data_IF_557644325496
#
_entry.id   IF_557644325496
#
_cell.length_a   1.000
_cell.length_b   1.000
_cell.length_c   1.000
_cell.angle_alpha   90.00
_cell.angle_beta   90.00
_cell.angle_gamma   90.00
#
_symmetry.space_group_name_H-M   'P 1'
#
loop_
_entity.id
_entity.type
_entity.pdbx_description
1 polymer ?
#
# COMPACT_ATOMS: atom_id res chain seq x y z
N UNK A 1 -20.52 -36.26 -52.60
CA UNK A 1 -20.98 -36.31 -51.32
C UNK A 1 -19.24 -35.78 -50.60
N UNK A 2 -18.27 -36.74 -50.81
CA UNK A 2 -17.04 -37.08 -50.35
C UNK A 2 -16.51 -35.52 -49.90
N UNK A 3 -16.69 -34.49 -50.79
CA UNK A 3 -15.98 -33.05 -50.59
C UNK A 3 -16.70 -32.49 -50.00
N UNK A 4 -17.65 -32.53 -49.45
CA UNK A 4 -18.73 -31.96 -48.75
C UNK A 4 -18.35 -32.11 -47.29
N UNK A 5 -17.67 -33.29 -47.10
CA UNK A 5 -17.88 -33.89 -45.52
C UNK A 5 -16.45 -33.34 -45.62
N UNK A 6 -15.45 -33.26 -46.04
CA UNK A 6 -13.92 -32.80 -45.56
C UNK A 6 -14.17 -31.07 -45.30
N UNK A 7 -14.97 -30.24 -46.10
CA UNK A 7 -14.90 -29.16 -45.88
C UNK A 7 -16.03 -28.78 -44.26
N UNK A 8 -16.92 -29.64 -43.51
CA UNK A 8 -17.32 -28.89 -42.50
C UNK A 8 -16.34 -29.82 -41.33
N UNK A 9 -15.54 -30.76 -41.83
CA UNK A 9 -13.93 -31.41 -40.78
C UNK A 9 -13.45 -30.24 -40.38
N UNK A 10 -13.22 -29.60 -41.73
CA UNK A 10 -11.94 -28.34 -41.60
C UNK A 10 -12.63 -26.93 -40.74
N UNK A 11 -14.08 -26.72 -41.02
CA UNK A 11 -15.24 -25.54 -40.08
C UNK A 11 -14.61 -25.78 -38.84
N UNK A 12 -15.06 -27.49 -38.27
CA UNK A 12 -15.58 -27.80 -37.06
C UNK A 12 -13.91 -27.81 -36.31
N UNK A 13 -12.60 -27.88 -36.84
CA UNK A 13 -10.97 -27.97 -36.58
C UNK A 13 -11.02 -26.92 -36.47
N UNK A 14 -11.34 -25.34 -36.72
CA UNK A 14 -10.83 -24.10 -36.69
C UNK A 14 -12.02 -23.87 -35.60
N UNK A 15 -12.83 -24.31 -34.99
CA UNK A 15 -13.91 -23.53 -33.96
C UNK A 15 -13.30 -23.97 -32.71
N UNK A 16 -12.41 -25.04 -32.72
CA UNK A 16 -12.10 -25.63 -31.51
C UNK A 16 -10.58 -25.03 -30.68
N UNK A 17 -10.09 -24.08 -31.99
CA UNK A 17 -9.02 -23.22 -31.47
C UNK A 17 -9.14 -22.12 -30.75
N UNK A 18 -10.62 -21.65 -30.22
CA UNK A 18 -10.74 -20.83 -29.27
C UNK A 18 -9.83 -21.66 -27.36
N UNK A 19 -8.37 -20.91 -28.07
CA UNK A 19 -8.11 -21.26 -26.51
C UNK A 19 -8.75 -20.53 -25.85
N UNK A 20 -8.80 -21.53 -25.05
CA UNK A 20 -9.30 -20.70 -23.73
C UNK A 20 -8.12 -20.46 -22.78
N UNK A 21 -7.18 -18.88 -22.90
CA UNK A 21 -6.67 -18.62 -21.95
C UNK A 21 -7.53 -18.19 -20.79
N UNK A 22 -7.10 -19.58 -19.99
CA UNK A 22 -7.07 -19.73 -18.29
C UNK A 22 -6.21 -18.50 -17.73
N UNK A 23 -7.13 -17.97 -16.95
CA UNK A 23 -6.70 -16.40 -16.51
C UNK A 23 -5.67 -17.03 -15.10
N UNK A 24 -4.70 -16.54 -15.36
CA UNK A 24 -3.24 -16.84 -14.50
C UNK A 24 -3.89 -16.42 -13.14
N UNK A 25 -4.20 -17.30 -11.90
CA UNK A 25 -3.71 -17.43 -10.60
C UNK A 25 -2.89 -16.52 -10.27
N UNK A 26 -2.93 -15.56 -8.97
CA UNK A 26 -2.44 -14.91 -8.29
C UNK A 26 -2.80 -14.38 -7.21
N UNK A 27 -2.33 -14.37 -6.18
CA UNK A 27 -2.04 -14.21 -4.57
C UNK A 27 -1.96 -13.03 -4.75
N UNK A 28 -2.37 -11.76 -4.19
CA UNK A 28 -2.30 -10.54 -4.17
C UNK A 28 -2.15 -9.96 -2.68
N UNK A 29 -1.13 -9.54 -1.92
CA UNK A 29 -1.84 -8.75 -0.44
C UNK A 29 -1.46 -7.39 -0.07
N UNK A 30 -2.85 -7.15 0.56
CA UNK A 30 -2.85 -5.66 0.51
C UNK A 30 -2.74 -5.84 2.41
N UNK A 31 -2.00 -4.49 2.86
CA UNK A 31 -1.46 -4.29 4.55
C UNK A 31 -2.31 -3.23 5.26
N UNK A 32 -3.58 -2.61 4.83
CA UNK A 32 -4.21 -2.11 5.47
C UNK A 32 -5.75 -1.68 5.13
N UNK A 33 -6.89 -2.14 5.66
CA UNK A 33 -8.19 -1.99 5.62
C UNK A 33 -8.73 -0.83 5.19
N UNK A 34 -7.65 0.42 5.11
CA UNK A 34 -8.25 1.78 5.01
C UNK A 34 -8.04 2.24 3.88
N UNK A 35 -8.58 3.25 3.50
CA UNK A 35 -8.54 3.88 2.19
C UNK A 35 -7.44 3.92 1.27
N UNK A 36 -6.13 3.78 1.89
CA UNK A 36 -5.08 4.09 1.58
C UNK A 36 -4.29 2.95 0.44
N UNK A 37 -4.99 2.15 0.74
CA UNK A 37 -5.03 0.58 0.07
C UNK A 37 -5.95 0.41 -1.37
N UNK A 38 -6.71 1.60 -1.41
CA UNK A 38 -7.67 1.91 -2.52
C UNK A 38 -7.64 0.79 -3.97
N UNK A 39 -6.77 0.93 -4.86
CA UNK A 39 -6.52 0.78 -5.64
C UNK A 39 -6.13 -1.10 -5.93
N UNK A 40 -5.51 -1.41 -4.52
CA UNK A 40 -5.90 -2.58 -4.48
C UNK A 40 -6.93 -4.04 -4.48
N UNK A 41 -8.09 -3.20 -4.01
CA UNK A 41 -9.58 -3.93 -3.48
C UNK A 41 -10.28 -3.41 -4.50
N UNK A 42 -10.06 -2.01 -5.30
CA UNK A 42 -10.88 -1.46 -6.86
C UNK A 42 -10.40 -2.21 -7.90
N UNK A 43 -9.13 -2.42 -7.93
CA UNK A 43 -9.13 -3.68 -9.68
C UNK A 43 -10.03 -4.66 -9.07
N UNK A 44 -9.94 -5.57 -7.64
CA UNK A 44 -10.88 -6.47 -8.31
C UNK A 44 -12.01 -6.39 -8.16
N UNK A 45 -12.90 -5.73 -7.50
CA UNK A 45 -14.57 -4.93 -7.62
C UNK A 45 -15.02 -4.16 -8.95
N UNK A 46 -13.79 -3.75 -9.36
CA UNK A 46 -14.33 -3.23 -10.91
C UNK A 46 -13.70 -4.16 -12.13
N UNK A 47 -13.30 -5.52 -11.84
CA UNK A 47 -12.95 -6.34 -12.64
C UNK A 47 -11.26 -5.89 -13.33
N UNK A 48 -10.67 -4.87 -13.05
CA UNK A 48 -9.51 -4.49 -13.66
C UNK A 48 -8.42 -5.78 -13.99
N UNK A 49 -8.43 -6.50 -12.99
CA UNK A 49 -7.64 -7.99 -12.99
C UNK A 49 -7.80 -8.57 -14.18
N UNK A 50 -9.34 -9.15 -14.04
CA UNK A 50 -10.06 -9.89 -14.98
C UNK A 50 -9.48 -9.35 -16.43
N UNK A 51 -9.97 -8.22 -16.48
CA UNK A 51 -9.95 -7.51 -17.94
C UNK A 51 -8.31 -7.41 -18.24
N UNK A 52 -7.18 -7.62 -17.11
CA UNK A 52 -5.77 -7.82 -18.07
C UNK A 52 -5.53 -9.60 -17.69
N UNK A 53 -6.86 -10.21 -17.78
CA UNK A 53 -6.10 -11.53 -17.96
C UNK A 53 -5.77 -12.42 -16.74
N UNK A 54 -6.26 -11.58 -15.66
CA UNK A 54 -5.76 -11.97 -14.36
C UNK A 54 -6.66 -12.25 -13.44
N UNK A 55 -6.67 -13.58 -12.75
CA UNK A 55 -7.37 -13.99 -11.28
C UNK A 55 -6.94 -13.47 -10.11
N UNK A 56 -7.19 -13.05 -9.72
CA UNK A 56 -6.37 -12.31 -7.94
C UNK A 56 -7.16 -12.84 -6.97
N UNK A 57 -6.58 -13.54 -6.12
CA UNK A 57 -6.80 -13.69 -4.33
C UNK A 57 -6.53 -12.89 -3.80
N UNK A 58 -6.67 -12.11 -3.69
CA UNK A 58 -6.67 -10.68 -2.83
C UNK A 58 -6.98 -10.82 -1.19
N UNK A 59 -5.55 -10.74 -0.33
CA UNK A 59 -5.22 -11.57 1.11
C UNK A 59 -5.05 -10.15 1.54
N UNK A 60 -5.77 -10.33 3.11
CA UNK A 60 -5.58 -9.17 3.90
C UNK A 60 -4.37 -9.69 4.82
N UNK A 61 -3.26 -9.09 5.17
CA UNK A 61 -2.29 -9.25 5.90
C UNK A 61 -1.81 -7.89 7.07
N UNK A 62 -2.23 -7.87 7.80
CA UNK A 62 -2.22 -6.74 8.69
C UNK A 62 -0.89 -6.28 9.33
N UNK A 63 -0.24 -5.50 8.27
CA UNK A 63 1.20 -4.87 8.72
C UNK A 63 2.02 -4.90 6.88
N UNK A 64 2.59 -4.38 6.54
CA UNK A 64 3.88 -4.76 5.26
C UNK A 64 4.89 -5.44 5.74
N UNK A 65 5.71 -4.89 7.25
CA UNK A 65 6.69 -6.05 7.66
C UNK A 65 6.20 -7.97 7.41
N UNK A 66 4.91 -8.20 7.91
CA UNK A 66 4.16 -9.72 8.14
C UNK A 66 4.13 -9.60 6.47
N UNK A 67 3.74 -8.77 5.48
CA UNK A 67 3.15 -8.83 4.34
C UNK A 67 4.31 -9.26 2.73
N UNK A 68 5.72 -8.36 3.81
CA UNK A 68 6.86 -8.72 3.16
C UNK A 68 7.30 -10.06 3.65
N UNK A 69 7.05 -10.80 4.61
CA UNK A 69 7.48 -12.03 5.25
C UNK A 69 6.93 -13.18 3.83
N UNK A 70 5.46 -12.99 3.87
CA UNK A 70 5.00 -13.65 3.12
C UNK A 70 4.70 -13.87 1.49
N UNK A 71 5.78 -12.64 1.13
CA UNK A 71 6.26 -12.65 -0.22
C UNK A 71 7.80 -13.21 -0.60
N UNK A 72 8.39 -13.20 0.45
CA UNK A 72 9.79 -13.93 0.59
C UNK A 72 9.66 -15.60 0.58
N UNK A 73 8.77 -15.66 1.60
CA UNK A 73 8.05 -17.15 1.56
C UNK A 73 7.53 -18.03 0.52
N UNK A 74 6.99 -16.92 -0.84
CA UNK A 74 6.57 -17.36 -2.09
C UNK A 74 4.86 -17.98 -1.53
N UNK A 75 4.71 -17.77 -0.61
CA UNK A 75 2.89 -17.96 -0.20
C UNK A 75 2.13 -16.56 -1.28
N UNK A 76 2.34 -15.59 -1.00
CA UNK A 76 1.87 -14.31 -1.91
C UNK A 76 2.93 -14.28 -3.21
N UNK A 77 2.69 -13.69 -4.52
CA UNK A 77 3.45 -13.37 -5.24
C UNK A 77 3.62 -12.11 -5.65
N UNK A 78 2.77 -10.81 -5.25
CA UNK A 78 3.04 -9.33 -5.25
C UNK A 78 2.43 -8.98 -3.82
N UNK A 79 2.53 -7.78 -3.49
CA UNK A 79 1.92 -7.37 -1.99
C UNK A 79 2.11 -5.94 -2.47
N UNK A 80 1.21 -5.33 -1.25
CA UNK A 80 1.21 -3.78 -0.76
C UNK A 80 2.17 -3.75 0.31
N UNK A 81 3.61 -2.98 0.17
CA UNK A 81 4.33 -2.66 0.82
C UNK A 81 5.23 -1.08 1.17
N UNK A 82 5.08 -0.76 2.43
CA UNK A 82 6.10 -0.01 2.41
C UNK A 82 7.48 0.10 2.56
N UNK A 83 8.37 0.92 1.45
CA UNK A 83 9.37 0.79 1.16
C UNK A 83 10.67 1.17 2.56
N UNK A 84 10.06 1.13 3.78
CA UNK A 84 10.62 1.16 5.00
C UNK A 84 10.43 -0.60 5.24
N UNK A 85 9.89 -1.64 5.33
CA UNK A 85 9.77 -2.84 5.40
C UNK A 85 10.42 -3.41 3.99
N UNK A 86 10.27 -3.15 3.20
CA UNK A 86 11.18 -3.67 1.82
C UNK A 86 12.65 -3.32 2.28
N UNK A 87 12.95 -2.35 2.43
CA UNK A 87 14.11 -1.36 3.07
C UNK A 87 14.80 -2.62 4.07
N UNK A 88 14.48 -2.97 5.34
CA UNK A 88 14.90 -3.31 6.31
C UNK A 88 14.76 -5.16 6.19
N UNK A 89 13.99 -5.21 5.14
CA UNK A 89 14.00 -6.99 4.77
C UNK A 89 15.22 -7.20 3.98
N UNK A 90 15.46 -6.66 2.75
CA UNK A 90 16.17 -6.23 1.60
C UNK A 90 18.06 -6.19 2.41
N UNK A 91 18.52 -4.58 3.60
CA UNK A 91 19.41 -5.14 4.20
C UNK A 91 19.25 -6.17 5.23
N UNK A 92 18.29 -7.17 5.25
CA UNK A 92 18.41 -8.76 5.94
C UNK A 92 19.05 -9.82 4.97
N UNK A 93 19.05 -9.32 3.16
CA UNK A 93 19.67 -10.21 2.43
C UNK A 93 18.19 -10.87 2.07
N UNK A 94 17.11 -10.21 2.17
CA UNK A 94 15.63 -10.35 0.34
C UNK A 94 16.04 -10.07 -0.10
N UNK A 95 15.71 -11.05 -1.45
CA UNK A 95 15.75 -10.59 -2.72
C UNK A 95 14.37 -10.00 -2.84
N UNK A 96 13.87 -8.40 -2.95
CA UNK A 96 12.72 -8.45 -2.66
C UNK A 96 13.55 -6.96 -3.99
N UNK A 97 12.29 -6.45 -4.43
CA UNK A 97 12.43 -5.52 -5.58
C UNK A 97 10.79 -4.79 -5.64
N UNK A 98 10.75 -3.39 -5.82
CA UNK A 98 9.67 -2.60 -5.90
C UNK A 98 9.50 -1.97 -7.35
N UNK A 99 8.32 -1.77 -7.34
CA UNK A 99 8.38 -1.90 -8.55
C UNK A 99 6.77 -1.22 -9.28
N UNK A 100 6.45 -0.26 -8.64
CA UNK A 100 5.27 0.67 -8.19
C UNK A 100 5.29 1.10 -7.16
N UNK A 101 4.73 2.69 -6.88
CA UNK A 101 4.32 3.12 -5.61
C UNK A 101 3.36 4.19 -5.86
N UNK A 102 2.17 4.01 -5.82
CA UNK A 102 0.90 4.49 -5.64
C UNK A 102 0.86 6.03 -4.71
N UNK A 103 1.09 5.82 -3.31
CA UNK A 103 1.57 7.14 -2.29
C UNK A 103 3.20 6.92 -2.20
N UNK A 104 3.55 8.14 -2.41
CA UNK A 104 4.71 8.18 -2.33
C UNK A 104 5.03 9.40 -1.10
N UNK A 105 4.04 9.47 0.01
CA UNK A 105 4.41 10.65 1.20
C UNK A 105 3.53 9.43 2.14
N UNK A 106 3.99 9.89 3.22
CA UNK A 106 3.60 9.25 4.74
C UNK A 106 2.40 10.01 5.16
N UNK A 107 1.19 10.18 4.93
CA UNK A 107 0.21 10.86 5.26
C UNK A 107 -0.50 10.26 6.26
N UNK A 108 0.31 10.52 7.82
CA UNK A 108 -0.39 9.94 8.64
C UNK A 108 -0.59 11.36 10.26
N UNK A 109 -1.47 11.46 10.84
CA UNK A 109 -2.10 12.16 11.81
C UNK A 109 -1.38 10.98 13.47
N UNK A 110 -0.87 11.61 14.45
CA UNK A 110 -0.61 11.33 15.31
C UNK A 110 -1.90 11.51 16.27
N UNK A 111 -3.29 10.74 16.49
CA UNK A 111 -3.74 10.66 17.46
C UNK A 111 -3.83 10.47 18.71
N UNK A 112 -4.18 11.66 19.85
CA UNK A 112 -3.79 11.29 21.15
C UNK A 112 -5.08 10.94 22.13
N UNK A 113 -5.30 11.02 23.65
CA UNK A 113 -6.21 10.73 23.93
C UNK A 113 -6.24 12.33 23.97
N UNK A 114 -7.64 13.01 24.85
CA UNK A 114 -8.25 13.97 24.72
C UNK A 114 -6.80 15.38 25.63
N UNK A 115 -7.08 14.57 26.51
CA UNK A 115 -5.85 15.10 27.89
C UNK A 115 -4.43 15.09 27.78
N UNK A 116 -3.75 14.45 25.96
CA UNK A 116 -2.79 14.85 25.87
C UNK A 116 -2.20 16.44 24.98
N UNK A 117 -2.32 17.50 25.50
CA UNK A 117 -2.49 18.69 24.82
C UNK A 117 -1.22 19.33 24.36
N UNK A 118 -0.44 18.58 24.55
CA UNK A 118 1.23 19.25 24.31
C UNK A 118 1.81 18.30 23.79
N UNK A 119 3.68 18.44 23.55
CA UNK A 119 4.63 17.37 23.34
C UNK A 119 4.87 17.05 24.92
N UNK A 120 4.83 17.36 25.87
CA UNK A 120 5.13 17.70 27.20
C UNK A 120 4.26 16.38 27.71
N UNK A 121 3.10 16.22 27.65
CA UNK A 121 2.40 15.67 28.23
C UNK A 121 2.18 14.00 27.45
N UNK A 122 2.54 13.89 26.40
CA UNK A 122 2.83 12.91 25.86
C UNK A 122 4.42 12.05 26.03
N UNK A 123 5.18 12.74 26.87
CA UNK A 123 6.41 12.05 27.46
C UNK A 123 6.03 10.74 28.28
N UNK A 124 6.25 9.81 28.20
CA UNK A 124 5.95 9.01 29.25
C UNK A 124 5.13 7.70 29.04
N UNK A 125 4.03 8.59 27.76
CA UNK A 125 2.99 8.13 27.47
C UNK A 125 3.24 7.13 25.93
N UNK A 126 2.36 5.90 26.00
CA UNK A 126 2.64 4.96 24.73
C UNK A 126 2.18 5.20 23.38
N UNK A 127 2.62 5.53 22.50
CA UNK A 127 2.20 5.00 20.84
C UNK A 127 2.19 3.90 20.84
N UNK A 128 0.84 3.21 19.88
CA UNK A 128 0.58 2.12 19.40
C UNK A 128 0.70 2.19 17.77
N UNK A 129 1.79 0.82 17.65
CA UNK A 129 1.89 0.85 15.77
C UNK A 129 1.60 -0.88 15.46
N UNK A 130 1.86 -1.34 14.09
CA UNK A 130 1.18 -2.37 13.73
C UNK A 130 2.51 -3.13 14.00
N UNK A 131 3.34 -3.40 13.60
CA UNK A 131 4.50 -3.72 13.66
C UNK A 131 6.13 -3.10 13.64
N UNK A 132 7.33 -3.32 14.16
CA UNK A 132 8.67 -2.48 14.03
C UNK A 132 8.95 -2.43 12.24
N UNK A 133 9.36 -1.62 11.96
CA UNK A 133 9.73 -1.58 10.26
C UNK A 133 8.34 -0.99 9.32
N UNK A 134 7.38 -1.20 10.06
CA UNK A 134 5.84 -0.91 9.28
C UNK A 134 5.89 0.68 9.05
N UNK A 135 5.05 0.94 8.12
CA UNK A 135 4.24 2.78 7.94
C UNK A 135 4.48 3.52 8.92
N UNK A 136 3.70 2.40 9.98
CA UNK A 136 2.67 2.70 11.40
C UNK A 136 3.95 3.21 12.07
N UNK A 137 5.04 2.10 12.29
CA UNK A 137 6.12 2.32 12.99
C UNK A 137 7.21 3.92 12.16
N UNK A 138 6.99 3.86 10.96
CA UNK A 138 8.04 5.22 10.92
C UNK A 138 7.00 6.27 10.83
N UNK A 139 5.69 6.39 10.80
CA UNK A 139 4.61 7.62 11.26
C UNK A 139 4.93 7.97 12.54
N UNK A 140 4.74 7.03 13.42
CA UNK A 140 5.02 7.05 14.51
C UNK A 140 6.56 7.55 15.25
N UNK A 141 7.61 7.38 14.24
CA UNK A 141 8.87 8.01 15.44
C UNK A 141 9.00 9.40 14.17
N UNK A 142 8.71 9.48 12.96
CA UNK A 142 8.55 10.73 12.47
C UNK A 142 7.92 12.09 13.39
N UNK A 143 6.25 11.43 13.75
CA UNK A 143 5.62 12.55 14.00
C UNK A 143 6.00 12.96 15.39
N UNK A 144 6.54 12.23 16.70
CA UNK A 144 6.93 11.78 17.46
C UNK A 144 8.18 13.03 17.24
N UNK A 145 9.16 12.63 16.62
CA UNK A 145 10.31 13.54 16.20
C UNK A 145 10.08 15.07 16.11
N UNK A 146 8.88 15.01 15.38
CA UNK A 146 8.54 16.49 14.74
C UNK A 146 7.77 16.94 15.84
N UNK A 147 7.55 16.54 16.84
CA UNK A 147 7.49 17.50 17.84
C UNK A 147 8.25 17.84 19.21
N UNK A 148 10.17 17.74 18.73
CA UNK A 148 11.06 17.40 19.41
C UNK A 148 11.24 16.60 20.38
N UNK A 149 10.60 15.17 20.29
CA UNK A 149 10.51 14.38 21.47
C UNK A 149 11.16 12.75 20.84
N UNK A 150 12.39 12.31 21.50
CA UNK A 150 12.99 11.34 21.15
C UNK A 150 11.93 9.85 21.14
N UNK A 151 11.55 9.52 20.39
CA UNK A 151 11.03 7.87 19.83
C UNK A 151 11.79 6.91 20.37
N UNK A 152 10.88 6.04 21.47
CA UNK A 152 11.69 5.09 22.40
C UNK A 152 12.16 5.57 23.72
N UNK A 153 12.79 6.48 23.62
CA UNK A 153 13.36 7.02 25.18
C UNK A 153 12.09 8.44 25.70
N UNK A 154 11.73 9.08 25.08
CA UNK A 154 10.99 9.72 25.45
C UNK A 154 9.30 9.61 25.18
N UNK A 155 9.37 8.62 24.43
CA UNK A 155 7.81 7.89 23.97
C UNK A 155 7.85 6.77 23.80
N UNK A 156 7.94 5.65 24.45
CA UNK A 156 7.26 4.30 24.34
C UNK A 156 6.74 3.81 23.25
N UNK A 157 7.21 3.11 22.12
CA UNK A 157 6.29 2.73 20.84
C UNK A 157 5.86 1.61 21.21
N UNK A 158 4.80 1.28 20.93
CA UNK A 158 4.15 -0.59 21.25
C UNK A 158 4.02 -1.37 20.33
N UNK A 159 4.15 -2.40 19.95
CA UNK A 159 3.15 -3.38 18.99
C UNK A 159 2.11 -3.33 19.54
N UNK A 160 1.11 -3.45 18.86
CA UNK A 160 -0.37 -3.30 19.23
C UNK A 160 -0.80 -4.55 18.24
N UNK A 161 -0.93 -4.30 16.71
CA UNK A 161 -1.18 -5.23 15.71
C UNK A 161 -1.66 -3.61 14.72
N UNK A 162 -2.35 -4.39 14.06
CA UNK A 162 -3.50 -3.51 12.60
C UNK A 162 -4.18 -2.19 13.03
N UNK A 163 -4.82 -1.32 12.16
CA UNK A 163 -5.51 -0.34 12.60
C UNK A 163 -6.59 -0.51 13.90
N UNK A 164 -7.28 -1.84 13.73
CA UNK A 164 -8.47 -1.66 14.51
C UNK A 164 -8.71 -2.28 15.49
N UNK A 165 -7.17 -2.79 16.12
CA UNK A 165 -6.47 -3.60 17.19
C UNK A 165 -5.94 -2.31 18.20
N UNK A 166 -5.14 -1.27 17.12
CA UNK A 166 -4.63 0.02 17.63
C UNK A 166 -5.67 1.07 18.09
N UNK A 167 -6.50 0.94 17.72
CA UNK A 167 -8.20 1.39 18.22
C UNK A 167 -8.76 1.60 18.91
N UNK A 168 -8.71 -0.66 19.52
CA UNK A 168 -9.12 -1.10 20.80
C UNK A 168 -8.44 -0.40 21.69
N UNK A 169 -7.14 -0.70 21.88
CA UNK A 169 -6.54 -0.27 22.55
C UNK A 169 -6.41 1.11 23.02
N UNK A 170 -6.40 2.00 22.07
CA UNK A 170 -6.86 3.21 22.33
C UNK A 170 -7.76 3.97 23.07
N UNK A 171 -9.17 3.11 23.04
CA UNK A 171 -10.26 2.90 23.41
C UNK A 171 -10.33 2.97 25.03
N UNK A 172 -9.35 1.68 25.21
CA UNK A 172 -9.12 0.91 26.90
C UNK A 172 -8.11 1.62 27.46
N UNK A 173 -7.69 3.05 26.99
CA UNK A 173 -6.59 3.62 27.63
C UNK A 173 -4.99 2.90 27.51
N UNK A 174 -4.92 1.84 26.85
CA UNK A 174 -3.51 1.21 26.98
C UNK A 174 -2.87 1.48 25.77
N UNK A 175 -2.89 2.41 24.87
CA UNK A 175 -2.53 3.19 24.44
C UNK A 175 -2.57 4.85 24.64
N UNK A 176 -1.77 5.83 24.81
CA UNK A 176 -2.39 6.86 24.76
C UNK A 176 -2.02 7.61 23.37
N UNK A 177 -1.67 7.36 22.40
CA UNK A 177 -1.56 7.49 21.12
C UNK A 177 -1.91 6.68 20.04
N UNK A 178 -1.48 6.85 18.91
CA UNK A 178 -1.28 6.20 17.59
C UNK A 178 -1.41 7.10 16.22
N UNK A 179 -0.15 6.40 15.62
CA UNK A 179 -0.04 7.04 13.89
C UNK A 179 -1.59 6.45 13.05
N UNK A 180 -2.46 7.45 13.07
CA UNK A 180 -3.57 7.54 12.25
C UNK A 180 -3.64 7.97 11.02
N UNK A 181 -3.76 6.61 9.66
CA UNK A 181 -4.06 7.31 8.36
C UNK A 181 -5.55 7.97 7.97
N UNK A 182 -5.57 8.67 6.95
CA UNK A 182 -6.54 9.66 6.54
C UNK A 182 -7.82 8.88 6.78
N UNK A 183 -8.74 9.61 7.51
CA UNK A 183 -10.19 9.51 8.05
C UNK A 183 -10.69 8.51 8.90
N UNK A 184 -9.50 7.60 9.48
CA UNK A 184 -9.37 6.98 10.47
C UNK A 184 -10.11 7.24 11.61
N UNK A 185 -9.72 8.87 12.06
CA UNK A 185 -10.51 9.91 13.02
C UNK A 185 -11.68 9.83 13.23
N UNK A 186 -12.53 9.89 11.69
CA UNK A 186 -13.68 9.85 12.16
C UNK A 186 -14.83 8.27 12.53
N UNK A 187 -13.57 7.00 13.03
CA UNK A 187 -14.13 5.74 13.35
C UNK A 187 -14.11 5.78 14.71
N UNK A 188 -13.12 7.20 15.24
CA UNK A 188 -13.16 7.22 16.87
C UNK A 188 -14.14 8.49 17.50
N UNK A 189 -15.42 8.14 16.85
CA UNK A 189 -16.84 8.96 16.96
C UNK A 189 -17.36 8.66 18.67
N UNK A 190 -17.40 9.51 19.35
CA UNK A 190 -17.93 9.14 21.08
C UNK A 190 -16.58 8.76 21.58
N UNK A 191 -15.34 8.31 21.21
CA UNK A 191 -13.93 8.98 22.04
C UNK A 191 -13.22 10.12 22.25
N UNK A 192 -12.85 10.96 23.14
CA UNK A 192 -12.24 11.88 23.66
C UNK A 192 -10.96 11.63 22.99
N UNK A 193 -11.17 12.51 22.45
CA UNK A 193 -9.38 12.57 21.09
C UNK A 193 -9.27 13.73 20.50
N UNK A 194 -7.98 13.87 20.70
CA UNK A 194 -7.07 15.35 19.39
C UNK A 194 -5.71 14.54 18.85
N UNK A 195 -6.00 15.22 17.54
CA UNK A 195 -4.68 15.33 16.96
C UNK A 195 -4.03 16.12 17.12
N UNK A 196 -2.56 15.80 17.78
CA UNK A 196 -1.57 16.20 18.70
C UNK A 196 -0.61 16.69 17.15
N UNK A 197 -0.14 16.55 16.21
CA UNK A 197 0.24 16.75 14.77
C UNK A 197 0.22 15.89 13.43
N UNK A 198 0.18 16.63 12.62
CA UNK A 198 0.15 15.72 11.27
C UNK A 198 1.29 16.04 10.65
N UNK A 199 1.46 14.68 9.31
CA UNK A 199 2.95 14.77 8.77
C UNK A 199 2.43 15.87 7.48
N UNK A 200 1.56 16.66 7.13
CA UNK A 200 1.11 17.85 6.44
C UNK A 200 1.75 18.81 7.35
N UNK A 201 1.95 19.37 8.65
CA UNK A 201 2.59 20.19 9.30
C UNK A 201 4.10 20.41 9.40
N UNK A 202 4.43 19.46 8.70
CA UNK A 202 6.10 19.47 8.71
C UNK A 202 6.48 20.84 7.09
N UNK A 203 7.40 21.31 7.37
CA UNK A 203 7.88 21.70 6.43
C UNK A 203 8.30 21.89 5.10
N UNK A 204 8.81 20.07 4.82
CA UNK A 204 8.58 19.93 3.78
C UNK A 204 8.03 18.34 3.44
N UNK A 205 7.43 18.21 2.10
CA UNK A 205 6.68 17.34 2.08
C UNK A 205 7.61 15.83 2.31
N UNK A 206 6.62 14.91 3.14
CA UNK A 206 7.46 13.82 3.81
C UNK A 206 7.40 12.78 2.90
N UNK A 207 8.55 12.50 1.70
CA UNK A 207 9.09 11.64 1.00
C UNK A 207 8.71 10.21 1.49
N UNK A 208 8.12 9.65 1.24
CA UNK A 208 8.10 8.08 2.00
C UNK A 208 7.62 7.46 0.90
N UNK A 209 7.95 5.74 0.40
CA UNK A 209 7.30 4.54 -0.57
C UNK A 209 6.39 4.14 0.56
N UNK A 210 5.23 4.27 -0.31
CA UNK A 210 3.82 4.52 1.35
C UNK A 210 3.25 3.11 0.50
N UNK A 211 2.54 3.08 -0.21
CA UNK A 211 1.83 2.07 -1.14
C UNK A 211 1.94 1.58 -2.24
N UNK A 212 3.07 1.06 -2.17
CA UNK A 212 4.08 0.55 -3.76
C UNK A 212 3.54 -1.19 -3.30
N UNK A 213 3.91 -1.71 -4.84
CA UNK A 213 3.87 -3.04 -5.50
C UNK A 213 5.64 -3.69 -5.45
N UNK A 214 5.40 -4.82 -3.91
CA UNK A 214 6.85 -5.53 -3.74
C UNK A 214 6.74 -6.77 -4.76
N UNK A 215 7.86 -7.61 -4.86
CA UNK A 215 7.69 -8.88 -5.53
C UNK A 215 9.07 -9.10 -5.21
N UNK A 216 9.46 -10.36 -5.10
CA UNK A 216 10.93 -11.03 -5.19
C UNK A 216 11.90 -10.96 -6.52
N UNK A 217 12.64 -10.14 -6.85
CA UNK A 217 13.79 -9.95 -8.13
C UNK A 217 13.18 -11.27 -9.09
N UNK A 218 13.37 -12.73 -8.83
CA UNK A 218 12.59 -13.68 -9.06
C UNK A 218 11.93 -13.82 -9.85
N UNK A 219 10.70 -13.45 -9.72
CA UNK A 219 9.46 -13.54 -9.56
C UNK A 219 9.04 -12.63 -10.73
N UNK A 220 9.96 -10.95 -10.27
CA UNK A 220 9.75 -9.86 -11.41
C UNK A 220 10.45 -10.66 -13.30
N UNK A 221 11.46 -11.47 -12.65
CA UNK A 221 11.97 -12.06 -13.60
C UNK A 221 11.23 -12.73 -14.55
N UNK A 222 11.04 -13.78 -13.85
CA UNK A 222 10.28 -15.10 -14.72
C UNK A 222 8.70 -14.39 -15.25
N UNK A 223 8.52 -13.18 -14.56
CA UNK A 223 6.71 -13.62 -14.70
C UNK A 223 6.66 -11.85 -15.11
N UNK A 224 7.52 -11.26 -15.62
CA UNK A 224 7.52 -9.44 -16.05
C UNK A 224 6.17 -9.31 -16.69
N UNK A 225 5.43 -10.32 -17.62
CA UNK A 225 4.44 -9.66 -18.58
C UNK A 225 3.15 -10.03 -17.40
N UNK A 226 3.07 -10.96 -15.86
CA UNK A 226 2.01 -10.66 -14.72
C UNK A 226 2.44 -9.88 -14.07
N UNK A 227 3.24 -9.31 -13.87
CA UNK A 227 3.88 -7.95 -13.30
C UNK A 227 3.21 -6.48 -13.60
N UNK A 228 3.48 -6.59 -15.12
CA UNK A 228 3.14 -5.45 -15.92
C UNK A 228 1.50 -5.57 -16.19
N UNK A 229 0.76 -6.78 -16.10
CA UNK A 229 -0.70 -6.76 -16.11
C UNK A 229 -1.27 -6.52 -14.97
N UNK A 230 -0.20 -6.48 -13.76
CA UNK A 230 -1.20 -6.53 -12.36
C UNK A 230 -0.82 -5.09 -12.16
N UNK A 231 0.08 -4.18 -12.69
CA UNK A 231 0.43 -2.22 -12.89
C UNK A 231 -0.32 -1.88 -13.52
N UNK A 232 -0.95 -2.31 -14.78
CA UNK A 232 -2.06 -2.00 -15.96
C UNK A 232 -3.19 -1.89 -15.03
N UNK A 233 -3.54 -2.82 -14.54
CA UNK A 233 -4.91 -3.01 -13.70
C UNK A 233 -5.18 -1.81 -12.44
N UNK A 234 -3.79 -1.71 -11.25
CA UNK A 234 -3.92 -0.76 -10.58
C UNK A 234 -3.70 0.34 -10.79
N UNK A 235 -2.98 0.53 -12.42
CA UNK A 235 -3.14 2.27 -13.08
C UNK A 235 -4.87 2.61 -12.97
N UNK A 236 -5.52 1.73 -14.18
CA UNK A 236 -6.74 1.70 -14.11
C UNK A 236 -7.59 1.86 -12.90
N UNK A 237 -7.15 1.34 -11.69
CA UNK A 237 -8.08 1.32 -10.26
C UNK A 237 -7.59 2.80 -9.88
N UNK A 238 -6.51 3.31 -9.69
CA UNK A 238 -6.36 4.55 -9.88
C UNK A 238 -6.81 5.66 -10.79
N UNK A 239 -6.88 5.67 -12.00
CA UNK A 239 -8.01 6.62 -12.68
C UNK A 239 -9.19 6.55 -12.18
N UNK A 240 -9.88 5.07 -12.06
CA UNK A 240 -11.17 5.17 -11.47
C UNK A 240 -11.49 5.91 -10.10
N UNK A 241 -10.58 6.07 -9.09
CA UNK A 241 -10.53 6.68 -7.84
C UNK A 241 -10.38 8.59 -8.46
N UNK A 242 -9.54 8.56 -8.90
CA UNK A 242 -9.62 10.08 -9.35
C UNK A 242 -11.03 10.80 -10.24
N UNK A 243 -12.03 9.99 -10.77
CA UNK A 243 -12.69 10.10 -11.73
C UNK A 243 -14.62 9.63 -11.61
N UNK A 244 -14.45 8.67 -10.43
CA UNK A 244 -15.61 8.08 -10.31
C UNK A 244 -15.73 8.07 -8.13
N UNK A 245 -16.19 9.29 -8.06
CA UNK A 245 -16.05 9.36 -6.74
C UNK A 245 -16.77 8.60 -6.05
N UNK A 246 -18.54 8.26 -5.74
CA UNK A 246 -19.63 8.26 -5.37
C UNK A 246 -19.01 6.20 -5.71
N UNK A 247 -19.09 5.85 -6.35
CA UNK A 247 -18.56 4.41 -6.32
C UNK A 247 -17.08 4.17 -5.89
N UNK A 248 -16.65 4.83 -5.86
CA UNK A 248 -15.27 4.86 -4.85
C UNK A 248 -15.73 4.95 -3.73
N UNK A 249 -16.16 5.63 -3.17
CA UNK A 249 -16.42 5.91 -1.50
C UNK A 249 -17.50 4.40 -1.36
N UNK A 250 -18.16 3.56 -2.19
CA UNK A 250 -18.60 2.82 -2.08
C UNK A 250 -17.95 1.59 -2.15
N UNK A 251 -17.03 1.68 -2.21
CA UNK A 251 -15.71 0.40 -2.43
C UNK A 251 -15.26 0.33 -1.07
N UNK A 252 -14.76 1.93 -0.88
CA UNK A 252 -13.98 2.17 0.59
C UNK A 252 -14.86 1.85 1.28
N UNK A 253 -16.56 1.86 1.20
CA UNK A 253 -16.95 1.61 2.59
C UNK A 253 -17.45 -0.10 2.76
N UNK A 254 -17.36 -0.88 1.34
CA UNK A 254 -17.38 -2.18 1.08
C UNK A 254 -15.95 -2.94 2.57
N UNK A 255 -14.55 -2.39 1.74
CA UNK A 255 -13.31 -3.10 2.31
C UNK A 255 -13.10 -2.27 3.45
N UNK A 256 -13.07 -1.03 4.13
CA UNK A 256 -13.19 -0.49 5.38
C UNK A 256 -14.02 -0.73 6.23
N UNK A 257 -15.35 -1.35 6.30
CA UNK A 257 -16.85 -1.81 6.94
C UNK A 257 -16.79 -1.08 7.74
N UNK A 258 -17.06 0.48 7.01
CA UNK A 258 -17.53 1.92 7.43
C UNK A 258 -18.56 2.54 6.44
N UNK A 259 -19.67 2.96 7.17
CA UNK A 259 -21.05 3.32 6.39
C UNK A 259 -20.97 4.79 6.77
N UNK A 260 -20.35 5.25 7.61
CA UNK A 260 -20.16 6.92 8.18
C UNK A 260 -19.61 7.61 6.92
N UNK A 261 -20.69 8.84 6.41
CA UNK A 261 -20.64 9.55 5.21
C UNK A 261 -19.63 10.39 5.50
N UNK A 262 -19.07 11.35 6.96
CA UNK A 262 -17.71 11.77 6.99
C UNK A 262 -16.42 11.62 6.63
N UNK A 263 -16.26 9.95 7.54
CA UNK A 263 -14.79 9.13 6.98
C UNK A 263 -15.07 8.85 5.77
N UNK A 264 -16.13 8.52 4.65
CA UNK A 264 -16.30 8.14 3.19
C UNK A 264 -15.75 8.88 2.44
N UNK A 265 -16.31 10.47 2.76
CA UNK A 265 -16.23 11.80 2.26
C UNK A 265 -14.29 12.31 2.31
N UNK A 266 -13.77 12.24 3.52
CA UNK A 266 -12.33 12.64 4.33
C UNK A 266 -11.35 11.65 3.68
N UNK A 267 -12.09 10.22 3.70
CA UNK A 267 -10.92 9.47 3.18
C UNK A 267 -10.87 9.23 1.93
N UNK A 268 -11.90 9.23 1.21
CA UNK A 268 -11.89 9.44 -0.43
C UNK A 268 -10.76 10.85 -0.88
N UNK A 269 -11.45 12.01 -0.35
CA UNK A 269 -10.72 13.21 -0.75
C UNK A 269 -9.34 13.24 -0.58
N UNK A 270 -8.75 12.61 0.15
CA UNK A 270 -7.29 12.29 0.84
C UNK A 270 -6.63 11.61 -0.44
N UNK A 271 -6.99 10.30 -0.43
CA UNK A 271 -6.41 8.93 -1.08
C UNK A 271 -6.39 9.23 -2.55
N UNK A 272 -7.36 10.56 -3.16
CA UNK A 272 -8.05 10.86 -4.70
C UNK A 272 -6.73 12.00 -4.56
N UNK A 273 -6.09 12.35 -4.05
CA UNK A 273 -5.40 13.31 -4.24
C UNK A 273 -4.25 12.86 -4.12
N UNK A 274 -3.55 11.75 -2.89
CA UNK A 274 -2.36 11.33 -2.40
C UNK A 274 -1.89 10.43 -4.06
N UNK A 275 -2.80 9.66 -4.24
CA UNK A 275 -2.41 8.32 -4.96
C UNK A 275 -1.93 9.19 -6.54
N UNK A 276 -0.54 9.15 -6.77
CA UNK A 276 0.04 9.70 -7.84
C UNK A 276 -0.70 9.02 -9.23
N UNK A 277 -0.22 9.78 -10.79
CA UNK A 277 -1.23 9.10 -11.78
C UNK A 277 0.08 8.28 -12.46
N UNK A 278 1.29 8.68 -12.24
CA UNK A 278 2.49 7.59 -12.52
C UNK A 278 3.08 7.35 -11.48
N UNK A 279 2.71 6.27 -10.94
CA UNK A 279 3.30 5.23 -9.79
C UNK A 279 5.15 5.13 -10.21
N UNK A 280 5.59 6.09 -9.90
CA UNK A 280 7.27 5.99 -9.88
C UNK A 280 7.29 5.74 -8.24
N UNK A 281 8.69 5.34 -7.85
CA UNK A 281 9.10 4.92 -6.30
C UNK A 281 9.70 6.28 -6.31
N UNK A 282 9.40 7.06 -4.91
CA UNK A 282 10.25 8.03 -4.55
C UNK A 282 11.60 8.07 -4.43
N UNK A 283 12.55 8.52 -5.36
CA UNK A 283 14.16 7.96 -5.10
C UNK A 283 14.62 8.78 -3.63
N UNK A 284 14.27 9.93 -3.77
CA UNK A 284 14.40 10.31 -1.91
C UNK A 284 13.86 9.70 -0.33
N UNK A 285 12.75 9.47 -0.66
CA UNK A 285 12.09 8.47 0.32
C UNK A 285 12.66 7.51 0.39
N UNK A 286 12.78 6.19 -0.71
CA UNK A 286 13.83 5.06 -0.44
C UNK A 286 15.27 5.47 -0.17
N UNK A 287 15.96 6.36 -0.10
CA UNK A 287 16.99 6.44 0.05
C UNK A 287 17.35 6.80 1.82
N UNK A 288 16.08 7.36 2.13
CA UNK A 288 16.10 7.82 3.68
C UNK A 288 15.69 6.25 4.44
N UNK A 289 14.77 5.90 3.49
CA UNK A 289 14.80 4.01 4.12
C UNK A 289 15.62 3.07 4.23
N UNK A 290 16.29 3.50 3.05
CA UNK A 290 17.38 2.36 3.41
C UNK A 290 18.85 3.08 3.82
N UNK A 291 18.92 4.58 4.02
CA UNK A 291 19.60 4.95 5.27
C UNK A 291 19.07 4.33 6.67
N UNK A 292 18.16 4.26 7.03
CA UNK A 292 17.56 3.80 8.29
C UNK A 292 18.06 2.38 8.18
N UNK A 293 17.79 1.65 7.16
CA UNK A 293 17.46 0.47 7.72
C UNK A 293 19.05 -0.46 7.67
N UNK A 294 20.10 -0.05 7.23
CA UNK A 294 21.56 -0.29 7.44
C UNK A 294 22.01 0.88 8.51
N UNK A 295 21.54 1.71 9.10
CA UNK A 295 21.63 2.32 10.47
C UNK A 295 21.66 1.14 11.79
N UNK A 296 20.48 0.16 11.56
CA UNK A 296 20.50 -0.72 12.06
C UNK A 296 20.92 -2.10 11.82
N UNK A 297 21.64 -2.48 10.88
CA UNK A 297 22.85 -3.49 10.55
C UNK A 297 23.95 -2.96 10.02
N UNK A 298 25.30 -2.64 11.23
CA UNK A 298 26.55 -2.28 10.51
C UNK A 298 26.99 -2.99 9.28
N UNK A 299 27.89 -2.53 8.79
CA UNK A 299 28.25 -3.80 7.82
C UNK A 299 27.47 -3.79 6.24
N UNK A 300 26.25 -3.98 6.09
CA UNK A 300 25.44 -3.97 5.00
C UNK A 300 25.58 -2.94 4.33
N UNK A 301 25.08 -3.36 2.71
CA UNK A 301 25.15 -2.47 1.81
C UNK A 301 23.88 -2.23 1.00
N UNK A 302 22.71 -1.27 0.50
CA UNK A 302 22.01 -1.77 -0.01
C UNK A 302 22.19 -0.73 -1.05
N UNK A 303 21.65 0.02 -2.19
CA UNK A 303 21.51 0.71 -3.42
C UNK A 303 19.98 0.75 -3.67
N UNK A 304 19.39 2.32 -4.26
CA UNK A 304 18.43 2.44 -4.65
C UNK A 304 18.11 1.06 -5.73
N UNK A 305 19.19 1.12 -6.83
CA UNK A 305 18.94 0.40 -8.24
C UNK A 305 18.89 -0.95 -7.75
N UNK A 306 18.99 -1.62 -6.29
CA UNK A 306 18.72 -2.78 -6.47
C UNK A 306 17.53 -3.01 -5.79
N UNK A 307 16.99 -1.92 -5.32
CA UNK A 307 15.35 -2.22 -4.66
C UNK A 307 14.61 -1.45 -5.34
N UNK A 308 14.43 -0.64 -6.27
CA UNK A 308 13.65 -0.39 -7.15
C UNK A 308 13.71 -0.77 -8.83
N UNK A 309 12.51 -1.26 -9.25
CA UNK A 309 12.69 -1.42 -10.78
C UNK A 309 11.37 -0.69 -11.24
N UNK A 310 11.23 0.40 -12.04
CA UNK A 310 10.41 0.97 -13.00
C UNK A 310 9.94 0.91 -13.96
N UNK A 311 10.97 -0.03 -14.35
CA UNK A 311 11.10 -0.57 -16.11
C UNK A 311 9.57 -0.75 -16.82
N UNK A 312 8.67 -1.34 -15.71
CA UNK A 312 7.25 -1.46 -16.59
C UNK A 312 6.47 -0.39 -16.24
N UNK A 313 6.33 0.85 -15.06
CA UNK A 313 5.89 2.07 -15.22
C UNK A 313 5.92 2.72 -16.10
N UNK A 314 7.50 2.74 -16.74
CA UNK A 314 8.26 3.91 -17.50
C UNK A 314 8.36 3.47 -18.96
N UNK A 315 7.72 2.33 -19.26
CA UNK A 315 7.15 1.53 -20.11
C UNK A 315 5.65 1.63 -20.91
N UNK A 316 4.67 1.71 -19.70
CA UNK A 316 3.38 2.05 -19.65
C UNK A 316 3.19 3.51 -19.75
N UNK A 317 4.48 4.17 -18.98
CA UNK A 317 4.17 5.71 -19.63
C UNK A 317 4.78 6.25 -21.15
N UNK A 318 5.86 5.57 -21.91
CA UNK A 318 6.31 5.81 -22.64
C UNK A 318 4.79 5.32 -23.90
N UNK A 319 4.50 4.32 -23.58
CA UNK A 319 3.36 3.86 -24.78
C UNK A 319 2.18 4.52 -24.65
N UNK A 320 2.17 5.22 -24.06
CA UNK A 320 1.07 6.57 -23.59
C UNK A 320 -0.41 5.89 -23.09
N UNK A 321 0.03 4.91 -22.41
CA UNK A 321 -1.32 3.71 -21.98
C UNK A 321 -2.19 4.69 -20.73
N UNK A 322 -1.10 5.27 -19.68
CA UNK A 322 -1.51 6.09 -18.89
C UNK A 322 -2.53 7.46 -19.19
N UNK A 323 -2.11 8.22 -19.76
CA UNK A 323 -2.15 9.38 -20.79
C UNK A 323 -3.69 8.81 -21.34
N UNK A 324 -3.97 8.12 -22.16
CA UNK A 324 -4.95 7.63 -23.18
C UNK A 324 -6.11 7.39 -21.98
N UNK A 325 -6.25 7.33 -20.72
CA UNK A 325 -7.09 7.04 -19.61
C UNK A 325 -7.42 8.11 -18.75
N UNK A 326 -7.11 9.18 -19.09
CA UNK A 326 -7.34 10.75 -18.71
C UNK A 326 -7.51 11.18 -19.51
N UNK A 327 -7.88 11.27 -21.14
CA UNK A 327 -8.42 11.69 -22.17
C UNK A 327 -10.18 11.83 -22.41
#
# INVERSE_FOLDING_TARGET
MVVQRIGLALILFLLLSAESYSQERIKIAYSSADASNFVWYAAVDTGFYKKNGLEVDLIFIPSSTTAVSSVIAGDIQLANNSGGAVANAAVGGASLVMTACYINTLPYELVVQESIKSAEDLKGKSVGISRVGSASDVAARALVKGLGLEPVKDVPILQVGGAPERAAAFRTGRIAGFPSPPGIIHLAKGMPHRILISTADFQKRFDFPCICSTTTKSFLTTHRDTVKRITMALIEATQFLKTRKEESKKIIAKYSRQNNPAYLESSYVAVAKLHDRVPLVTREGTEVQIKEALARKPGASLRVEELVDESIVRELEKSGFIDKMYR
#
